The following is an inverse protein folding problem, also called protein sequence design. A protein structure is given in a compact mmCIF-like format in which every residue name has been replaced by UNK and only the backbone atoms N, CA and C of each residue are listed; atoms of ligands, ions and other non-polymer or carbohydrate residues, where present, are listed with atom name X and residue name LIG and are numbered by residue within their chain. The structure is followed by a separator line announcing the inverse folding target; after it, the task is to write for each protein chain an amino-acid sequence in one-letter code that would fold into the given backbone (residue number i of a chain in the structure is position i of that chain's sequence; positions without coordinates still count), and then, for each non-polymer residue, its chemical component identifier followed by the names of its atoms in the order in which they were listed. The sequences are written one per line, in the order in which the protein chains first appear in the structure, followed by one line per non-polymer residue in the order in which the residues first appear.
data_IF_758601485133
#
_entry.id   IF_758601485133
#
_cell.length_a   1.000
_cell.length_b   1.000
_cell.length_c   1.000
_cell.angle_alpha   90.00
_cell.angle_beta   90.00
_cell.angle_gamma   90.00
#
_symmetry.space_group_name_H-M   'P 1'
#
loop_
_entity.id
_entity.type
_entity.pdbx_description
1 polymer ?
#
# COMPACT_ATOMS: atom_id res chain seq x y z
N UNK A 1 19.22 -37.44 -17.42
CA UNK A 1 17.91 -36.88 -16.84
C UNK A 1 17.90 -36.14 -16.12
N UNK A 2 17.91 -34.72 -15.96
CA UNK A 2 18.56 -33.67 -14.95
C UNK A 2 19.65 -32.76 -15.95
N UNK A 3 19.65 -33.09 -16.94
CA UNK A 3 21.28 -32.20 -18.04
C UNK A 3 20.78 -30.62 -18.02
N UNK A 4 19.25 -30.46 -18.39
CA UNK A 4 19.11 -29.38 -18.75
C UNK A 4 17.46 -28.89 -17.63
N UNK A 5 18.16 -27.42 -17.11
CA UNK A 5 17.22 -26.70 -15.94
C UNK A 5 17.51 -25.45 -16.59
N UNK A 6 15.82 -25.47 -16.57
CA UNK A 6 15.48 -23.70 -17.03
C UNK A 6 14.73 -23.07 -16.01
N UNK A 7 15.31 -21.76 -15.64
CA UNK A 7 14.54 -21.21 -14.39
C UNK A 7 13.41 -20.59 -15.18
N UNK A 8 11.93 -21.05 -14.43
CA UNK A 8 10.75 -20.45 -14.79
C UNK A 8 10.97 -18.96 -13.75
N UNK A 9 10.78 -17.75 -14.61
CA UNK A 9 11.19 -16.69 -13.98
C UNK A 9 9.63 -15.74 -14.00
N UNK A 10 8.95 -16.58 -13.70
CA UNK A 10 7.03 -16.35 -13.77
C UNK A 10 6.82 -16.23 -12.75
N UNK A 11 6.25 -15.21 -12.06
CA UNK A 11 5.43 -14.78 -10.86
C UNK A 11 4.17 -15.82 -10.71
N UNK A 12 3.59 -16.47 -11.37
CA UNK A 12 2.30 -17.35 -11.34
C UNK A 12 2.28 -17.45 -9.84
N UNK A 13 3.06 -17.86 -8.36
CA UNK A 13 2.91 -18.09 -7.22
C UNK A 13 3.84 -17.02 -6.47
N UNK A 14 3.56 -15.76 -6.96
CA UNK A 14 4.15 -14.67 -6.37
C UNK A 14 3.60 -14.28 -4.74
N UNK A 15 4.58 -13.98 -4.03
CA UNK A 15 4.22 -13.56 -2.68
C UNK A 15 3.95 -11.87 -2.20
N UNK A 16 3.20 -11.04 -2.92
CA UNK A 16 3.20 -9.73 -3.25
C UNK A 16 3.15 -9.12 -1.56
N UNK A 17 4.00 -7.86 -1.56
CA UNK A 17 3.73 -7.36 0.11
C UNK A 17 3.22 -6.05 -0.73
N UNK A 18 3.03 -5.71 -1.41
CA UNK A 18 2.82 -4.58 -2.56
C UNK A 18 2.53 -4.34 -4.25
N UNK A 19 1.43 -3.67 -4.42
CA UNK A 19 1.48 -3.41 -5.83
C UNK A 19 1.26 -2.39 -6.45
N UNK A 20 1.71 -1.85 -7.43
CA UNK A 20 1.19 -0.15 -8.06
C UNK A 20 1.32 -0.61 -9.54
N UNK A 21 0.44 0.69 -10.20
CA UNK A 21 0.92 0.70 -11.57
C UNK A 21 0.94 1.91 -11.59
N UNK A 22 1.34 1.85 -13.14
CA UNK A 22 1.59 3.37 -13.56
C UNK A 22 0.62 4.01 -14.92
N UNK A 23 0.80 4.79 -15.42
CA UNK A 23 -0.20 5.80 -16.47
C UNK A 23 -0.34 5.67 -18.28
N UNK A 24 1.33 4.18 -18.38
CA UNK A 24 1.20 4.36 -19.58
C UNK A 24 0.45 3.64 -20.31
N UNK A 25 0.28 3.63 -21.54
CA UNK A 25 -0.69 3.20 -22.58
C UNK A 25 -0.36 1.89 -23.47
N UNK A 26 0.04 0.27 -23.28
CA UNK A 26 -0.67 -0.11 -22.05
C UNK A 26 0.12 0.03 -20.91
N UNK A 27 -0.80 -0.01 -19.49
CA UNK A 27 -0.11 -0.22 -18.34
C UNK A 27 0.87 -0.73 -18.03
N UNK A 28 1.83 -0.09 -17.00
CA UNK A 28 2.47 -1.35 -16.33
C UNK A 28 2.17 -1.63 -14.77
N UNK A 29 2.20 -2.77 -14.58
CA UNK A 29 1.81 -3.42 -13.45
C UNK A 29 3.31 -3.52 -12.36
N UNK A 30 3.56 -3.34 -11.12
CA UNK A 30 4.50 -3.33 -10.39
C UNK A 30 4.38 -4.25 -8.91
N UNK A 31 5.25 -4.60 -8.77
CA UNK A 31 5.14 -5.72 -7.18
C UNK A 31 6.01 -5.71 -6.88
N UNK A 32 6.10 -4.94 -5.72
CA UNK A 32 7.05 -6.09 -4.47
C UNK A 32 6.82 -7.10 -4.07
N UNK A 33 7.88 -7.99 -3.46
CA UNK A 33 7.47 -9.84 -2.98
C UNK A 33 8.54 -10.28 -2.30
N UNK A 34 8.11 -11.11 -1.40
CA UNK A 34 8.62 -11.81 -0.37
C UNK A 34 10.16 -12.18 -1.02
N UNK A 35 11.04 -12.10 -0.49
CA UNK A 35 12.50 -12.67 -0.92
C UNK A 35 12.56 -13.10 -2.45
N UNK A 36 11.83 -12.53 -3.86
CA UNK A 36 12.13 -12.49 -4.91
C UNK A 36 12.16 -11.24 -5.56
N UNK A 37 12.31 -9.85 -4.68
CA UNK A 37 12.50 -8.45 -5.13
C UNK A 37 11.65 -7.71 -5.80
N UNK A 38 11.27 -6.79 -6.61
CA UNK A 38 10.55 -5.92 -7.18
C UNK A 38 10.24 -5.66 -8.90
N UNK A 39 8.79 -6.13 -9.39
CA UNK A 39 9.42 -6.82 -10.62
C UNK A 39 7.85 -6.03 -11.43
N UNK A 40 8.23 -5.68 -12.64
CA UNK A 40 7.40 -4.65 -13.33
C UNK A 40 6.99 -5.53 -14.85
N UNK A 41 5.39 -5.33 -15.18
CA UNK A 41 5.50 -6.27 -16.53
C UNK A 41 3.98 -5.12 -16.77
N UNK A 42 4.18 -5.09 -18.38
CA UNK A 42 3.11 -4.51 -18.70
C UNK A 42 1.10 -5.97 -18.54
N UNK A 43 0.51 -4.90 -18.18
CA UNK A 43 -0.96 -5.74 -18.09
C UNK A 43 -1.40 -6.60 -19.26
N UNK A 44 -0.97 -5.94 -20.49
CA UNK A 44 -1.55 -7.09 -21.75
C UNK A 44 -0.11 -8.36 -21.65
N UNK A 45 0.53 -7.91 -20.90
CA UNK A 45 1.80 -9.58 -20.84
C UNK A 45 0.71 -10.61 -20.96
N UNK A 46 1.12 -11.43 -21.91
CA UNK A 46 0.08 -12.53 -22.06
C UNK A 46 1.39 -13.76 -21.91
N UNK A 47 0.89 -14.55 -20.77
CA UNK A 47 2.13 -15.97 -20.33
C UNK A 47 1.76 -17.15 -21.29
N UNK A 48 3.15 -17.15 -21.94
CA UNK A 48 3.12 -18.11 -23.24
C UNK A 48 3.75 -19.37 -22.62
N UNK A 49 3.66 -20.68 -22.48
CA UNK A 49 4.59 -21.75 -22.17
C UNK A 49 5.55 -21.95 -22.83
N UNK A 50 5.88 -21.39 -23.78
CA UNK A 50 6.99 -21.41 -24.90
C UNK A 50 7.95 -20.16 -24.51
N UNK A 51 7.77 -19.13 -23.58
CA UNK A 51 8.69 -18.02 -23.21
C UNK A 51 10.42 -18.64 -23.80
N UNK A 52 10.52 -19.79 -23.20
CA UNK A 52 11.98 -20.31 -23.10
C UNK A 52 12.43 -20.57 -24.37
N UNK A 53 11.41 -20.82 -25.62
CA UNK A 53 11.94 -20.65 -27.11
C UNK A 53 11.97 -19.66 -27.71
N UNK A 54 11.73 -18.33 -27.04
CA UNK A 54 11.41 -16.95 -27.71
C UNK A 54 12.54 -15.94 -26.81
N UNK A 55 13.40 -16.82 -25.78
CA UNK A 55 13.70 -15.81 -24.15
C UNK A 55 13.02 -14.78 -24.08
N UNK A 56 11.89 -14.80 -24.10
CA UNK A 56 10.63 -13.54 -23.74
C UNK A 56 10.08 -13.86 -22.63
N UNK A 57 10.29 -13.33 -21.08
CA UNK A 57 9.84 -12.98 -20.07
C UNK A 57 9.13 -11.67 -20.19
N UNK A 58 8.08 -11.90 -19.87
CA UNK A 58 7.25 -10.81 -19.85
C UNK A 58 7.56 -9.79 -18.28
N UNK A 59 7.68 -10.57 -17.14
CA UNK A 59 8.25 -9.81 -16.10
C UNK A 59 9.29 -9.36 -16.24
N UNK A 60 10.07 -7.80 -15.63
CA UNK A 60 11.22 -7.61 -15.56
C UNK A 60 11.56 -7.30 -13.94
N UNK A 61 12.69 -8.18 -13.54
CA UNK A 61 12.92 -7.59 -12.54
C UNK A 61 13.93 -6.16 -12.57
N UNK A 62 13.29 -5.19 -11.65
CA UNK A 62 14.26 -3.76 -11.40
C UNK A 62 14.77 -4.01 -9.87
N UNK A 63 14.65 -4.99 -8.99
CA UNK A 63 15.15 -4.53 -7.79
C UNK A 63 15.41 -6.41 -7.24
N UNK A 64 16.48 -6.57 -6.31
CA UNK A 64 16.41 -7.55 -5.25
C UNK A 64 15.67 -7.49 -4.29
N UNK A 65 16.00 -8.29 -3.40
CA UNK A 65 15.66 -8.43 -1.73
C UNK A 65 14.48 -8.86 -1.65
N UNK A 66 13.70 -8.33 -0.43
CA UNK A 66 12.58 -8.13 -0.07
C UNK A 66 11.95 -6.67 -0.49
N UNK A 67 11.24 -7.11 -1.79
CA UNK A 67 10.59 -6.24 -2.76
C UNK A 67 9.62 -5.20 -1.54
N UNK A 68 9.35 -4.19 -1.50
CA UNK A 68 8.63 -3.22 -0.73
C UNK A 68 7.62 -1.98 -1.35
N UNK A 69 7.16 -1.45 -1.25
CA UNK A 69 6.08 -0.49 -1.70
C UNK A 69 6.87 0.06 -2.77
N UNK A 70 5.78 0.05 -4.15
CA UNK A 70 6.04 1.50 -5.16
C UNK A 70 5.79 2.15 -5.10
N UNK A 71 6.51 3.55 -5.83
CA UNK A 71 5.63 4.63 -6.29
C UNK A 71 6.19 5.34 -7.35
N UNK A 72 5.18 5.67 -8.52
CA UNK A 72 5.95 5.79 -9.78
C UNK A 72 5.82 7.28 -9.70
N UNK A 73 6.27 8.41 -10.56
CA UNK A 73 5.92 9.17 -10.69
C UNK A 73 5.30 9.31 -12.45
N UNK A 74 3.93 10.07 -12.32
CA UNK A 74 3.04 10.53 -12.81
C UNK A 74 3.44 11.10 -14.52
N UNK A 75 4.28 11.57 -14.27
CA UNK A 75 4.61 12.79 -15.10
C UNK A 75 6.19 11.88 -15.83
N UNK A 76 6.97 10.81 -15.68
CA UNK A 76 7.96 10.38 -16.48
C UNK A 76 7.92 9.03 -15.47
N UNK A 77 7.43 7.94 -16.10
CA UNK A 77 6.98 6.05 -15.21
C UNK A 77 8.28 5.44 -15.66
N UNK A 78 9.84 5.96 -16.02
CA UNK A 78 11.19 5.55 -15.72
C UNK A 78 11.44 6.02 -14.60
N UNK A 79 10.86 6.65 -13.72
CA UNK A 79 10.94 7.01 -12.47
C UNK A 79 10.50 6.76 -11.24
N UNK A 80 11.21 5.58 -10.66
CA UNK A 80 10.29 4.98 -9.60
C UNK A 80 10.87 4.74 -8.54
N UNK A 81 10.51 4.67 -7.16
CA UNK A 81 10.65 4.99 -6.07
C UNK A 81 10.03 3.28 -5.20
N UNK A 82 10.94 2.94 -4.87
CA UNK A 82 11.21 1.47 -4.22
C UNK A 82 12.15 0.88 -3.76
N UNK A 83 12.27 -0.09 -2.62
CA UNK A 83 13.15 -0.98 -2.14
C UNK A 83 13.07 -2.24 -1.52
N UNK A 84 13.93 -1.92 -0.28
CA UNK A 84 14.15 -3.30 0.74
C UNK A 84 13.14 -3.05 2.13
N UNK A 85 13.42 -4.15 2.87
CA UNK A 85 12.71 -4.14 4.11
C UNK A 85 13.53 -3.05 4.99
N UNK A 86 13.35 -2.43 5.95
CA UNK A 86 13.47 -0.99 6.93
C UNK A 86 13.92 0.16 6.31
N UNK A 87 13.16 0.52 5.15
CA UNK A 87 13.46 1.72 4.59
C UNK A 87 14.52 1.95 3.87
N UNK A 88 15.23 0.76 3.43
CA UNK A 88 16.46 0.86 2.05
C UNK A 88 15.91 1.03 0.88
N UNK A 89 15.77 2.30 0.66
CA UNK A 89 14.36 2.59 -0.51
C UNK A 89 15.79 3.56 -1.51
N UNK A 90 14.96 3.54 -2.83
CA UNK A 90 16.22 4.01 -3.60
C UNK A 90 15.00 4.75 -4.90
N UNK A 91 15.13 5.93 -5.58
CA UNK A 91 15.19 6.36 -6.42
C UNK A 91 15.56 6.12 -7.78
N UNK A 92 14.97 5.36 -8.58
CA UNK A 92 15.43 4.53 -9.51
C UNK A 92 15.20 5.34 -10.96
N UNK A 93 16.03 5.46 -12.18
CA UNK A 93 15.53 5.86 -12.93
C UNK A 93 15.81 4.79 -13.95
N UNK A 94 14.64 3.81 -14.54
CA UNK A 94 14.96 2.91 -15.65
C UNK A 94 15.27 2.81 -16.68
N UNK A 95 15.56 4.05 -17.51
CA UNK A 95 15.96 4.66 -18.66
C UNK A 95 17.49 4.80 -18.80
N UNK A 96 18.10 5.43 -17.52
CA UNK A 96 19.52 5.27 -17.53
C UNK A 96 20.27 4.39 -16.61
N UNK A 97 19.49 3.17 -15.97
CA UNK A 97 20.09 2.27 -15.35
C UNK A 97 20.35 2.87 -13.95
N UNK A 98 20.08 3.95 -13.46
CA UNK A 98 20.89 4.62 -12.58
C UNK A 98 19.62 4.58 -10.88
N UNK A 99 20.71 4.47 -9.49
CA UNK A 99 19.86 4.18 -8.58
C UNK A 99 20.30 5.65 -7.35
N UNK A 100 19.64 6.59 -6.84
CA UNK A 100 19.93 7.06 -5.76
C UNK A 100 19.39 6.13 -4.44
N UNK A 101 20.59 5.96 -3.33
CA UNK A 101 19.43 5.90 -2.32
C UNK A 101 18.57 6.72 -1.41
N UNK A 102 17.65 6.86 -0.63
CA UNK A 102 16.66 7.80 -0.60
C UNK A 102 16.38 7.98 0.98
N UNK A 103 17.01 7.37 1.63
CA UNK A 103 16.49 6.74 2.66
C UNK A 103 16.77 8.08 4.05
N UNK A 104 16.20 8.67 4.69
CA UNK A 104 15.73 9.57 5.69
C UNK A 104 16.93 9.38 6.44
N UNK A 105 17.57 10.40 7.22
CA UNK A 105 18.92 9.58 8.36
C UNK A 105 18.53 10.83 9.54
N UNK A 106 18.85 10.09 10.69
CA UNK A 106 18.94 10.67 11.85
C UNK A 106 19.89 11.50 11.83
N UNK A 107 19.70 13.20 12.56
CA UNK A 107 20.49 13.79 12.82
C UNK A 107 21.61 13.46 13.56
N UNK A 108 23.07 13.64 13.18
CA UNK A 108 24.25 13.48 14.48
C UNK A 108 23.60 13.99 16.36
N UNK A 109 23.84 12.91 17.10
CA UNK A 109 23.61 13.18 18.43
C UNK A 109 21.96 12.78 18.47
N UNK A 110 21.18 12.19 17.72
CA UNK A 110 19.69 12.15 17.83
C UNK A 110 19.62 10.29 17.91
N UNK A 111 18.63 9.87 18.57
CA UNK A 111 18.59 8.49 18.14
C UNK A 111 17.94 8.01 17.08
N UNK A 112 18.59 6.50 16.89
CA UNK A 112 18.37 6.22 14.88
C UNK A 112 17.19 6.26 14.99
N UNK A 113 16.70 6.52 13.77
CA UNK A 113 15.04 6.45 13.41
C UNK A 113 14.83 4.81 12.94
N UNK A 114 13.56 4.24 13.36
CA UNK A 114 13.05 3.17 13.39
C UNK A 114 12.07 3.13 12.30
N UNK A 115 12.25 2.01 11.79
CA UNK A 115 11.79 1.51 10.02
C UNK A 115 10.67 1.13 10.42
N UNK A 116 9.76 0.60 9.23
CA UNK A 116 8.51 -0.85 9.55
C UNK A 116 9.30 -1.95 9.06
N UNK A 117 9.22 -3.00 9.14
CA UNK A 117 9.68 -4.13 7.84
C UNK A 117 9.08 -3.71 6.50
N UNK A 118 8.22 -3.14 6.26
CA UNK A 118 7.43 -2.76 5.05
C UNK A 118 7.23 -0.80 5.36
N UNK A 119 8.14 -0.44 5.24
CA UNK A 119 8.39 1.05 5.04
C UNK A 119 7.21 1.97 4.32
N UNK A 120 6.49 2.28 4.72
CA UNK A 120 5.36 3.35 3.53
C UNK A 120 6.65 4.43 3.32
N UNK A 121 6.09 4.59 2.19
CA UNK A 121 6.03 5.69 1.22
C UNK A 121 5.04 6.30 0.10
N UNK A 122 5.18 6.99 -0.01
CA UNK A 122 3.71 8.10 -0.72
C UNK A 122 4.61 9.68 -1.61
N UNK A 123 4.75 9.10 -3.18
CA UNK A 123 4.15 10.69 -4.08
C UNK A 123 3.37 11.57 -3.11
N UNK A 124 3.41 12.53 -3.23
CA UNK A 124 2.43 13.67 -2.66
C UNK A 124 1.18 13.38 -3.87
N UNK A 125 -0.11 13.51 -3.78
CA UNK A 125 -1.18 13.34 -4.45
C UNK A 125 -1.60 14.83 -5.32
N UNK A 126 -0.37 16.00 -4.41
CA UNK A 126 -0.30 17.48 -5.15
C UNK A 126 0.63 17.65 -6.06
N UNK A 127 1.72 16.90 -5.89
CA UNK A 127 2.65 17.66 -6.30
C UNK A 127 3.66 16.30 -6.72
N UNK A 128 4.49 15.91 -7.95
CA UNK A 128 5.19 14.57 -7.89
C UNK A 128 6.33 15.24 -7.55
N UNK A 129 7.23 16.00 -6.73
CA UNK A 129 8.69 16.56 -6.38
C UNK A 129 7.99 16.33 -5.07
N UNK A 130 6.80 16.15 -4.48
CA UNK A 130 6.90 16.25 -3.12
C UNK A 130 6.64 14.17 -2.74
N UNK A 131 7.73 14.24 -1.95
CA UNK A 131 7.56 12.67 -1.65
C UNK A 131 7.75 12.54 0.32
N UNK A 132 6.84 12.08 0.84
CA UNK A 132 6.61 11.48 1.96
C UNK A 132 6.75 9.91 2.22
N UNK A 133 7.63 9.96 3.52
CA UNK A 133 8.53 8.83 4.22
C UNK A 133 8.52 8.11 5.58
N UNK A 134 7.77 7.25 6.34
CA UNK A 134 7.43 6.77 7.40
C UNK A 134 8.38 6.19 7.81
N UNK A 135 9.01 6.68 9.42
CA UNK A 135 9.32 5.78 10.13
C UNK A 135 8.89 6.16 11.46
N UNK A 136 9.61 6.20 12.57
CA UNK A 136 8.97 6.57 14.02
C UNK A 136 8.75 7.62 13.23
N UNK A 137 8.88 8.80 13.26
CA UNK A 137 8.48 10.09 12.41
C UNK A 137 7.60 10.44 11.21
N UNK A 138 7.08 10.77 10.51
CA UNK A 138 6.69 11.26 8.93
C UNK A 138 7.82 12.75 8.64
N UNK A 139 8.46 12.21 7.49
CA UNK A 139 9.75 12.45 6.63
C UNK A 139 8.73 13.16 5.32
N UNK A 140 9.13 14.46 4.84
CA UNK A 140 8.79 15.12 3.64
C UNK A 140 10.37 15.49 3.13
N UNK A 141 9.93 15.27 1.37
CA UNK A 141 11.13 15.61 0.78
C UNK A 141 10.39 16.84 -0.28
N UNK A 142 11.02 17.55 -0.84
CA UNK A 142 10.31 18.92 -1.77
C UNK A 142 10.94 18.60 -3.16
N UNK A 143 12.11 17.55 -2.82
CA UNK A 143 13.03 17.22 -4.22
C UNK A 143 13.59 15.84 -4.51
N UNK A 144 12.07 14.83 -4.74
CA UNK A 144 12.47 13.71 -5.05
C UNK A 144 13.03 12.64 -4.18
N UNK A 145 13.53 13.42 -2.87
CA UNK A 145 14.37 12.36 -1.73
C UNK A 145 15.50 12.80 -1.97
N UNK A 146 16.12 14.16 -2.43
CA UNK A 146 17.51 14.44 -2.31
C UNK A 146 17.66 14.98 -0.89
N UNK A 147 16.63 15.58 -0.32
CA UNK A 147 16.48 16.48 1.31
C UNK A 147 15.62 15.88 1.69
N UNK A 148 15.55 15.66 3.03
CA UNK A 148 14.29 15.28 4.28
C UNK A 148 14.50 16.51 5.33
N UNK A 149 13.00 16.69 5.20
CA UNK A 149 12.56 17.77 6.66
C UNK A 149 11.28 16.42 7.71
N UNK A 150 11.98 16.33 8.76
CA UNK A 150 11.07 16.08 9.80
C UNK A 150 10.08 16.65 9.92
N UNK A 151 8.97 16.04 9.78
CA UNK A 151 7.34 17.25 9.58
C UNK A 151 6.71 16.84 10.85
N UNK A 152 7.19 15.80 11.58
CA UNK A 152 6.73 15.61 12.80
C UNK A 152 7.61 14.97 14.06
N UNK A 153 6.98 15.10 15.15
CA UNK A 153 7.93 14.11 16.36
C UNK A 153 7.51 12.50 16.08
N UNK A 154 8.20 11.81 17.38
CA UNK A 154 7.98 10.47 17.37
C UNK A 154 6.22 10.37 17.38
N UNK A 155 5.40 9.87 16.39
CA UNK A 155 4.39 9.77 16.42
C UNK A 155 3.80 8.14 16.93
N UNK A 156 4.73 7.68 17.35
CA UNK A 156 4.39 6.30 18.13
C UNK A 156 4.57 5.86 19.63
N UNK A 157 4.17 5.00 20.20
CA UNK A 157 4.27 5.19 22.10
C UNK A 157 5.42 4.74 22.24
N UNK A 158 6.71 5.02 21.47
CA UNK A 158 8.05 4.11 21.77
C UNK A 158 8.30 2.64 21.25
N UNK A 159 9.81 2.59 20.59
CA UNK A 159 10.21 1.42 20.15
C UNK A 159 10.28 0.13 21.73
N UNK A 160 9.87 -1.04 21.62
CA UNK A 160 10.25 -1.88 22.26
C UNK A 160 11.16 -2.38 21.68
N UNK A 161 12.22 -3.17 22.60
CA UNK A 161 13.54 -4.07 22.88
C UNK A 161 13.03 -5.43 21.91
N UNK A 162 13.89 -5.96 20.97
CA UNK A 162 13.37 -6.91 19.75
C UNK A 162 14.20 -7.41 19.11
N UNK A 163 13.84 -8.18 17.75
CA UNK A 163 14.84 -8.44 16.98
C UNK A 163 14.32 -8.05 15.41
N UNK A 164 13.51 -7.23 15.58
CA UNK A 164 12.75 -5.95 14.76
C UNK A 164 12.05 -4.62 15.37
N UNK A 165 12.64 -3.59 14.66
CA UNK A 165 11.86 -2.15 14.90
C UNK A 165 10.54 -2.34 15.41
N UNK A 166 10.07 -1.63 16.18
CA UNK A 166 8.72 -1.69 16.50
C UNK A 166 8.46 -0.22 17.04
N UNK A 167 7.02 0.13 16.98
CA UNK A 167 6.91 1.42 17.05
C UNK A 167 7.56 2.33 16.26
N UNK A 168 6.81 1.97 14.80
CA UNK A 168 7.25 2.64 13.47
C UNK A 168 5.96 2.83 12.86
N UNK A 169 5.39 3.88 12.05
CA UNK A 169 4.90 3.76 11.04
C UNK A 169 4.51 2.86 9.87
N UNK A 170 3.53 2.34 9.84
CA UNK A 170 2.68 1.07 8.98
C UNK A 170 2.26 1.66 7.36
N UNK A 171 1.47 2.60 7.72
CA UNK A 171 0.52 3.40 6.96
C UNK A 171 0.61 4.88 6.76
N UNK A 172 0.44 5.70 5.75
CA UNK A 172 0.10 6.89 5.90
C UNK A 172 -0.88 7.35 4.31
N UNK A 173 -1.31 8.39 4.27
CA UNK A 173 -1.99 8.99 3.10
C UNK A 173 -2.31 10.14 3.37
N UNK A 174 -2.07 10.80 1.76
CA UNK A 174 -2.18 12.70 1.81
C UNK A 174 -3.81 12.47 1.32
N UNK A 175 -4.42 13.54 1.93
CA UNK A 175 -5.99 14.05 1.31
C UNK A 175 -6.08 14.12 -0.39
N UNK A 176 -6.78 13.75 -1.45
CA UNK A 176 -7.21 14.43 -2.41
C UNK A 176 -7.41 16.00 -2.64
N UNK A 177 -8.33 16.28 -1.48
CA UNK A 177 -8.80 17.60 -1.26
C UNK A 177 -8.23 18.85 -1.02
N UNK A 178 -6.96 18.25 0.42
CA UNK A 178 -6.14 19.30 0.46
C UNK A 178 -4.51 18.71 0.69
N UNK A 179 -3.88 19.52 0.57
CA UNK A 179 -2.67 19.28 0.54
C UNK A 179 -2.28 19.47 2.04
N UNK A 180 -1.03 18.77 2.14
CA UNK A 180 -0.29 18.64 3.71
C UNK A 180 -1.32 18.24 4.69
N UNK A 181 -2.60 17.79 4.42
CA UNK A 181 -3.68 17.27 5.18
C UNK A 181 -3.03 15.59 4.79
N UNK A 182 -2.38 15.04 6.16
CA UNK A 182 -2.16 13.52 6.19
C UNK A 182 -2.77 12.26 7.69
N UNK A 183 -2.99 11.86 7.22
CA UNK A 183 -3.09 10.59 8.13
C UNK A 183 -2.42 9.84 8.37
N UNK A 184 -1.54 9.17 9.60
CA UNK A 184 -0.69 8.22 9.82
C UNK A 184 -1.68 6.92 10.74
N UNK A 185 -0.82 5.88 10.17
CA UNK A 185 -1.32 4.72 11.45
C UNK A 185 0.24 3.78 11.69
N UNK A 186 0.33 3.65 13.11
CA UNK A 186 1.48 2.90 13.66
C UNK A 186 1.17 1.57 13.58
N UNK A 187 2.51 -0.13 13.94
CA UNK A 187 2.35 -0.30 14.25
C UNK A 187 1.63 -0.84 15.66
N UNK A 188 2.36 0.05 16.24
CA UNK A 188 1.34 0.35 18.14
C UNK A 188 0.01 0.69 18.44
N UNK A 189 -0.77 1.00 17.19
CA UNK A 189 -2.29 1.29 17.46
C UNK A 189 -2.63 2.67 17.33
N UNK A 190 -1.38 3.85 17.00
CA UNK A 190 -1.71 5.19 17.03
C UNK A 190 -2.59 5.38 15.79
N UNK A 191 -3.97 6.08 15.46
CA UNK A 191 -3.66 6.67 14.65
C UNK A 191 -3.86 8.25 14.75
N UNK A 192 -3.01 9.05 13.98
CA UNK A 192 -2.66 10.40 14.20
C UNK A 192 -3.04 11.65 12.77
N UNK A 193 -3.82 12.40 12.71
CA UNK A 193 -4.53 13.48 11.67
C UNK A 193 -2.93 14.64 11.77
N UNK A 194 -2.66 15.65 11.03
CA UNK A 194 -2.21 17.03 10.36
C UNK A 194 -3.00 17.32 9.65
N UNK A 195 -3.18 18.87 9.45
CA UNK A 195 -4.18 19.62 8.40
C UNK A 195 -3.44 20.96 7.78
N UNK A 196 -2.26 20.52 8.38
CA UNK A 196 -1.90 21.84 8.49
C UNK A 196 -0.23 21.67 8.18
N UNK A 197 0.06 20.69 7.53
CA UNK A 197 1.02 20.03 7.09
C UNK A 197 2.38 19.82 7.41
N UNK A 198 1.83 19.07 8.76
CA UNK A 198 2.66 18.31 9.97
C UNK A 198 3.27 19.80 11.12
N UNK A 199 2.87 20.76 11.23
CA UNK A 199 2.49 22.01 12.07
C UNK A 199 1.73 21.32 13.39
N UNK A 200 0.99 21.01 13.70
CA UNK A 200 0.22 20.11 14.54
C UNK A 200 -0.08 19.07 13.91
N UNK A 201 -0.47 17.78 14.93
CA UNK A 201 -0.78 16.45 15.29
C UNK A 201 -1.51 16.17 16.08
N UNK A 202 -2.97 15.66 15.75
CA UNK A 202 -3.61 14.94 16.56
C UNK A 202 -3.82 13.83 16.84
N UNK A 203 -4.08 12.87 17.66
CA UNK A 203 -4.54 11.74 17.64
C UNK A 203 -5.86 11.70 17.42
N UNK A 204 -6.59 10.31 16.79
CA UNK A 204 -7.83 10.49 16.56
C UNK A 204 -8.21 9.02 16.48
N UNK A 205 -7.57 8.04 17.44
CA UNK A 205 -8.03 6.40 17.72
C UNK A 205 -8.73 6.48 18.68
N UNK A 206 -9.43 7.76 19.33
CA UNK A 206 -10.64 7.22 20.50
C UNK A 206 -11.82 6.79 20.03
N UNK A 207 -11.89 5.87 20.83
CA UNK A 207 -13.18 4.81 20.71
C UNK A 207 -12.51 3.38 19.54
N UNK A 208 -11.72 3.02 19.59
CA UNK A 208 -10.55 2.06 18.64
C UNK A 208 -10.07 1.33 19.03
N UNK A 209 -9.86 0.01 18.97
CA UNK A 209 -9.18 -1.04 19.99
C UNK A 209 -7.27 -0.36 19.74
N UNK A 210 -7.08 -0.29 21.08
CA UNK A 210 -6.04 -0.62 21.06
C UNK A 210 -4.65 -0.81 21.09
N UNK A 211 -3.17 -0.57 20.89
CA UNK A 211 -2.57 -1.63 20.37
C UNK A 211 -2.46 -2.32 19.68
N UNK A 212 -3.40 -2.47 18.61
CA UNK A 212 -3.21 -3.27 17.57
C UNK A 212 -2.63 -2.49 16.11
N UNK A 213 -2.12 -3.43 15.55
CA UNK A 213 -1.63 -2.98 14.09
C UNK A 213 -2.38 -2.38 13.64
N UNK A 214 -2.25 -1.06 12.98
CA UNK A 214 -2.57 -0.12 12.04
C UNK A 214 -2.61 -0.71 10.18
N UNK A 215 -3.75 -1.50 10.25
CA UNK A 215 -2.71 -2.27 8.43
C UNK A 215 -2.97 -1.04 7.23
N UNK A 216 -4.08 -0.45 7.31
CA UNK A 216 -4.36 0.94 6.14
C UNK A 216 -4.75 2.11 7.13
N UNK A 217 -4.64 3.01 6.69
CA UNK A 217 -5.46 4.68 6.30
C UNK A 217 -5.47 5.04 5.24
N UNK A 218 -6.83 5.55 5.09
CA UNK A 218 -6.74 6.33 3.59
C UNK A 218 -7.73 7.23 3.93
N UNK A 219 -7.53 8.13 3.14
CA UNK A 219 -8.53 9.42 3.37
C UNK A 219 -9.53 8.68 1.77
N UNK A 220 -11.05 9.35 1.99
CA UNK A 220 -11.90 9.31 0.99
C UNK A 220 -11.20 10.39 -0.51
N UNK A 221 -12.13 9.70 -1.26
CA UNK A 221 -11.64 10.42 -2.75
C UNK A 221 -12.90 11.19 -2.70
N UNK A 222 -13.99 11.02 -1.98
CA UNK A 222 -15.30 11.90 -2.32
C UNK A 222 -15.83 12.84 -1.49
N UNK A 223 -15.12 12.60 0.06
CA UNK A 223 -15.57 13.30 1.07
C UNK A 223 -14.32 13.32 1.75
N UNK A 224 -14.12 15.08 1.70
CA UNK A 224 -12.77 15.79 2.20
C UNK A 224 -12.90 15.36 3.81
N UNK A 225 -13.58 14.78 4.59
CA UNK A 225 -13.54 14.62 6.10
C UNK A 225 -13.75 13.30 6.55
N UNK A 226 -14.06 12.11 5.40
CA UNK A 226 -14.47 10.84 5.64
C UNK A 226 -12.42 10.14 5.62
N UNK A 227 -12.46 9.54 7.19
CA UNK A 227 -11.34 8.75 6.69
C UNK A 227 -11.40 7.32 6.54
N UNK A 228 -11.22 6.33 6.49
CA UNK A 228 -10.84 4.41 6.88
C UNK A 228 -10.00 4.23 7.24
N UNK A 229 -10.10 3.25 8.63
CA UNK A 229 -9.35 2.39 9.10
C UNK A 229 -9.10 1.42 9.31
N UNK A 230 -8.16 0.54 8.81
CA UNK A 230 -8.96 -0.94 9.15
C UNK A 230 -7.27 -1.73 10.44
N UNK A 231 -7.35 -2.33 11.34
CA UNK A 231 -6.41 -2.67 11.94
C UNK A 231 -6.39 -4.05 12.09
N UNK A 232 -5.27 -5.01 12.43
CA UNK A 232 -4.46 -6.14 12.63
C UNK A 232 -4.45 -6.79 13.51
N UNK A 233 -4.80 -7.74 14.21
CA UNK A 233 -4.60 -8.26 16.02
C UNK A 233 -4.02 -9.76 15.25
N UNK A 234 -3.73 -9.74 14.23
CA UNK A 234 -3.23 -11.50 14.11
C UNK A 234 -2.07 -12.49 14.89
N UNK A 235 -1.21 -10.87 15.29
CA UNK A 235 0.51 -10.88 15.67
C UNK A 235 -0.11 -11.31 17.39
N UNK A 236 -1.59 -10.77 17.49
CA UNK A 236 -1.83 -11.37 19.11
C UNK A 236 -3.22 -12.39 19.18
N UNK A 237 -3.00 -12.98 18.04
CA UNK A 237 -3.80 -14.20 18.06
C UNK A 237 -5.16 -13.51 18.07
N UNK A 238 -5.53 -12.59 17.75
CA UNK A 238 -7.06 -11.74 17.05
C UNK A 238 -7.04 -11.78 15.72
N UNK A 239 -8.15 -12.43 15.24
CA UNK A 239 -8.37 -12.17 13.55
C UNK A 239 -9.95 -11.83 13.44
N UNK A 240 -10.24 -11.11 14.21
CA UNK A 240 -11.54 -10.00 14.24
C UNK A 240 -11.23 -9.04 12.88
N UNK A 241 -11.94 -8.75 12.47
CA UNK A 241 -11.86 -7.66 11.25
C UNK A 241 -12.20 -6.82 11.70
N UNK A 242 -11.20 -5.79 11.89
CA UNK A 242 -11.29 -4.57 12.22
C UNK A 242 -11.59 -3.34 11.29
N UNK A 243 -12.30 -2.81 10.46
CA UNK A 243 -12.39 -1.99 10.06
C UNK A 243 -13.37 -0.52 10.19
N UNK A 244 -13.23 0.55 10.13
CA UNK A 244 -13.70 1.71 11.08
C UNK A 244 -13.94 2.66 9.67
N UNK A 245 -14.76 3.55 9.65
CA UNK A 245 -14.81 4.68 8.81
C UNK A 245 -15.07 6.29 10.08
N UNK A 246 -14.79 7.18 9.72
CA UNK A 246 -15.02 8.13 10.46
C UNK A 246 -15.88 9.33 9.57
N UNK A 247 -16.80 10.37 9.46
CA UNK A 247 -17.48 11.33 8.46
C UNK A 247 -16.67 12.53 9.10
N UNK A 248 -15.95 12.67 10.09
CA UNK A 248 -15.71 13.70 10.72
C UNK A 248 -14.23 14.24 11.25
N UNK A 249 -13.11 13.69 10.51
CA UNK A 249 -12.26 14.26 10.22
C UNK A 249 -11.66 13.13 11.79
N UNK A 250 -11.86 11.70 12.10
CA UNK A 250 -11.56 10.97 12.85
C UNK A 250 -11.67 11.24 14.39
N UNK A 251 -12.80 12.45 14.49
CA UNK A 251 -13.75 12.83 15.92
C UNK A 251 -14.23 11.37 16.51
N UNK A 252 -15.24 11.17 15.71
CA UNK A 252 -15.94 9.72 15.69
C UNK A 252 -15.82 8.54 14.89
N UNK A 253 -15.64 7.40 15.30
CA UNK A 253 -15.94 6.10 14.15
C UNK A 253 -16.85 5.28 14.17
N UNK A 254 -17.34 4.57 13.26
CA UNK A 254 -17.93 3.34 13.33
C UNK A 254 -17.67 2.51 12.94
N UNK A 255 -17.99 1.61 13.28
CA UNK A 255 -17.25 0.05 12.42
C UNK A 255 -18.00 -0.18 11.48
N UNK A 256 -17.70 -0.54 10.44
CA UNK A 256 -17.63 -1.20 8.84
C UNK A 256 -17.77 -2.29 8.34
N UNK A 257 -17.47 -3.08 9.60
CA UNK A 257 -17.31 -4.25 9.51
C UNK A 257 -17.82 -5.56 9.00
N UNK A 258 -19.11 -5.15 9.39
CA UNK A 258 -20.30 -5.87 9.68
C UNK A 258 -20.62 -7.28 9.19
N UNK A 259 -20.74 -8.05 8.15
CA UNK A 259 -20.86 -9.51 7.81
C UNK A 259 -19.63 -10.10 7.18
N UNK A 260 -18.56 -9.14 7.36
CA UNK A 260 -17.16 -9.34 6.86
C UNK A 260 -17.15 -11.11 8.14
N UNK A 261 -16.13 -11.89 7.58
CA UNK A 261 -15.65 -12.99 8.23
C UNK A 261 -14.39 -12.42 9.31
N UNK A 262 -14.57 -13.68 10.21
CA UNK A 262 -13.16 -13.81 11.17
C UNK A 262 -11.81 -14.34 9.83
N UNK A 263 -11.40 -12.43 9.99
CA UNK A 263 -10.22 -12.85 9.34
C UNK A 263 -9.46 -11.71 9.03
N UNK A 264 -7.87 -11.32 9.00
CA UNK A 264 -7.71 -10.35 9.48
C UNK A 264 -7.86 -9.12 7.82
N UNK A 265 -7.50 -7.72 7.78
CA UNK A 265 -7.68 -7.16 7.01
C UNK A 265 -6.46 -6.70 6.56
N UNK A 266 -5.83 -6.10 5.31
CA UNK A 266 -4.90 -5.77 5.05
C UNK A 266 -4.78 -4.68 4.17
N UNK A 267 -5.99 -4.13 3.80
CA UNK A 267 -5.77 -3.57 2.79
C UNK A 267 -7.32 -2.97 2.84
N UNK A 268 -7.67 -1.46 2.75
CA UNK A 268 -9.15 -0.63 1.77
C UNK A 268 -9.03 0.31 0.55
N UNK A 269 -9.80 -0.05 0.00
CA UNK A 269 -9.75 1.09 -1.13
C UNK A 269 -11.39 1.42 -1.00
N UNK A 270 -11.30 3.09 -1.53
CA UNK A 270 -12.83 3.38 -1.96
C UNK A 270 -12.90 3.31 -3.52
N UNK A 271 -13.72 3.14 -4.08
CA UNK A 271 -13.75 3.20 -5.72
C UNK A 271 -13.71 4.93 -5.88
N UNK A 272 -13.37 4.83 -7.10
CA UNK A 272 -12.92 6.33 -7.66
C UNK A 272 -14.43 6.90 -8.65
N UNK A 273 -15.42 5.89 -8.84
CA UNK A 273 -16.04 6.65 -9.44
C UNK A 273 -17.56 6.90 -8.70
N UNK A 274 -17.87 5.81 -7.60
CA UNK A 274 -19.02 5.95 -6.46
C UNK A 274 -18.29 5.19 -5.07
N UNK A 275 -18.58 6.54 -4.10
CA UNK A 275 -18.20 6.53 -2.85
C UNK A 275 -19.02 5.55 -2.08
N UNK A 276 -19.69 4.80 -2.67
CA UNK A 276 -20.88 4.03 -1.61
C UNK A 276 -19.82 2.39 -2.31
N UNK A 277 -18.92 2.41 -3.03
CA UNK A 277 -18.17 1.02 -3.38
C UNK A 277 -17.22 0.82 -2.54
N UNK A 278 -16.89 -0.35 -1.88
CA UNK A 278 -15.49 -0.35 -1.05
C UNK A 278 -14.55 -1.13 -1.36
N UNK A 279 -13.52 -1.90 -0.93
CA UNK A 279 -12.77 -2.90 -1.28
C UNK A 279 -11.69 -3.20 -0.53
N UNK A 280 -12.14 -4.52 0.31
CA UNK A 280 -11.17 -4.85 1.23
C UNK A 280 -10.44 -6.33 0.99
N UNK A 281 -9.15 -6.17 1.04
CA UNK A 281 -8.50 -7.07 1.11
C UNK A 281 -7.96 -7.44 2.13
N UNK A 282 -8.43 -9.13 2.67
CA UNK A 282 -8.36 -10.09 3.94
C UNK A 282 -7.57 -11.22 3.49
N UNK A 283 -7.05 -12.00 4.82
CA UNK A 283 -6.33 -13.53 4.83
C UNK A 283 -7.44 -14.10 4.11
N UNK A 284 -8.47 -14.35 4.19
CA UNK A 284 -9.62 -15.02 3.47
C UNK A 284 -10.46 -14.33 1.90
N UNK A 285 -9.53 -13.67 0.99
CA UNK A 285 -9.73 -13.16 -0.11
C UNK A 285 -10.62 -11.39 -0.51
N UNK A 286 -11.25 -11.28 -1.13
CA UNK A 286 -11.53 -9.99 -1.73
C UNK A 286 -13.09 -10.10 -1.47
N UNK A 287 -13.14 -8.61 -0.46
CA UNK A 287 -14.68 -8.46 -0.35
C UNK A 287 -15.32 -7.32 -0.79
N UNK A 288 -16.30 -7.10 -1.80
CA UNK A 288 -16.63 -5.62 -2.36
C UNK A 288 -18.53 -5.43 -1.37
N UNK A 289 -18.22 -3.90 -0.95
CA UNK A 289 -19.54 -3.29 -0.46
C UNK A 289 -19.72 -2.59 -1.46
N UNK A 290 -21.07 -2.37 -1.66
CA UNK A 290 -22.05 -1.61 -2.53
C UNK A 290 -22.84 -0.61 -1.74
N UNK A 291 -22.93 -0.40 0.09
CA UNK A 291 -23.15 0.53 0.74
C UNK A 291 -22.30 1.16 1.80
N UNK A 292 -21.41 1.41 1.32
CA UNK A 292 -20.41 1.91 2.51
C UNK A 292 -20.47 1.33 3.83
N UNK A 293 -20.09 -0.18 3.34
CA UNK A 293 -19.43 -1.22 4.02
C UNK A 293 -20.79 -1.65 4.86
N UNK A 294 -22.18 -1.46 4.64
CA UNK A 294 -23.03 -1.70 5.57
C UNK A 294 -23.08 -3.31 5.39
N UNK A 295 -23.05 -3.60 4.06
CA UNK A 295 -23.01 -5.08 3.70
C UNK A 295 -21.38 -6.00 2.75
N UNK A 296 -20.86 -6.62 2.81
CA UNK A 296 -19.59 -7.17 2.38
C UNK A 296 -20.47 -8.52 1.61
N UNK A 297 -20.27 -8.48 0.71
CA UNK A 297 -19.98 -9.46 -0.61
C UNK A 297 -18.53 -10.52 -0.58
N UNK A 298 -18.56 -11.34 -1.13
CA UNK A 298 -16.78 -12.36 -1.20
C UNK A 298 -16.81 -12.12 -2.99
N UNK A 299 -16.14 -11.48 -2.82
CA UNK A 299 -15.86 -12.00 -4.21
C UNK A 299 -15.09 -13.21 -4.80
N UNK A 300 -15.44 -14.14 -5.36
CA UNK A 300 -14.50 -15.04 -5.93
C UNK A 300 -14.09 -15.86 -7.50
N UNK A 301 -15.12 -14.52 -8.20
CA UNK A 301 -15.24 -15.41 -9.61
C UNK A 301 -13.24 -15.24 -10.04
N UNK A 302 -12.98 -16.63 -10.83
CA UNK A 302 -11.95 -17.06 -10.70
C UNK A 302 -10.61 -16.18 -9.74
N UNK A 303 -10.85 -15.80 -8.80
CA UNK A 303 -10.02 -15.24 -8.07
C UNK A 303 -9.93 -16.58 -6.87
N UNK A 304 -8.55 -17.07 -6.27
CA UNK A 304 -8.48 -18.72 -5.57
C UNK A 304 -8.97 -17.62 -4.11
N UNK A 305 -9.42 -18.08 -3.28
CA UNK A 305 -9.39 -17.76 -1.52
C UNK A 305 -8.08 -18.12 -1.27
N UNK A 306 -7.26 -16.99 -1.27
CA UNK A 306 -5.87 -16.51 -0.68
C UNK A 306 -5.95 -15.03 -0.32
N UNK A 307 -4.92 -14.99 0.89
CA UNK A 307 -4.79 -13.24 1.40
C UNK A 307 -4.37 -12.42 0.40
N UNK A 308 -5.29 -11.63 0.13
CA UNK A 308 -5.24 -10.11 -0.33
C UNK A 308 -3.95 -9.34 0.62
N UNK A 309 -2.82 -8.92 0.06
CA UNK A 309 -2.20 -7.88 0.58
C UNK A 309 -2.35 -6.53 -0.02
N UNK A 310 -2.49 -6.51 -1.01
CA UNK A 310 -2.86 -5.03 -1.47
C UNK A 310 -3.83 -4.70 -2.65
N UNK A 311 -4.36 -3.91 -3.19
CA UNK A 311 -5.58 -3.53 -4.13
C UNK A 311 -4.89 -1.94 -4.51
N UNK A 312 -4.84 -1.34 -5.77
CA UNK A 312 -4.96 -0.62 -6.64
C UNK A 312 -5.78 -0.28 -7.58
N UNK A 313 -6.72 0.94 -7.77
CA UNK A 313 -7.37 1.26 -9.04
C UNK A 313 -6.41 1.91 -9.81
N UNK A 314 -6.56 1.51 -10.99
CA UNK A 314 -6.07 2.07 -12.44
C UNK A 314 -7.15 3.07 -12.64
N UNK A 315 -7.10 4.52 -12.46
CA UNK A 315 -8.05 4.88 -12.61
C UNK A 315 -8.47 5.30 -13.98
N UNK A 316 -7.63 5.53 -14.90
CA UNK A 316 -8.11 5.80 -16.69
C UNK A 316 -8.93 4.49 -17.37
N UNK A 317 -8.57 2.99 -16.99
CA UNK A 317 -9.30 1.96 -17.45
C UNK A 317 -10.28 1.56 -16.55
N UNK A 318 -10.34 1.71 -15.13
CA UNK A 318 -11.61 1.83 -14.18
C UNK A 318 -11.44 -0.01 -14.09
N UNK A 319 -9.95 0.02 -13.66
CA UNK A 319 -9.37 -1.84 -13.37
C UNK A 319 -9.25 -1.78 -11.96
N UNK A 320 -9.97 -2.69 -11.13
CA UNK A 320 -9.01 -3.23 -9.77
C UNK A 320 -7.70 -4.08 -10.16
N UNK A 321 -6.66 -3.94 -9.73
CA UNK A 321 -5.40 -4.63 -9.75
C UNK A 321 -5.58 -5.33 -8.44
N UNK A 322 -5.55 -6.57 -7.82
CA UNK A 322 -5.69 -7.17 -6.70
C UNK A 322 -4.06 -8.10 -6.71
N UNK A 323 -3.21 -7.36 -5.72
CA UNK A 323 -2.55 -7.94 -5.33
C UNK A 323 -2.33 -9.27 -3.85
N UNK A 324 -2.04 -10.70 -4.50
CA UNK A 324 -2.11 -11.83 -3.34
C UNK A 324 -0.79 -12.38 -3.29
N UNK A 325 -1.27 -13.14 -1.70
CA UNK A 325 0.16 -13.38 -0.89
C UNK A 325 0.30 -15.14 -1.67
N UNK A 326 0.89 -15.34 -2.70
CA UNK A 326 1.17 -16.92 -3.20
C UNK A 326 0.31 -17.67 -4.29
N UNK A 327 -0.33 -16.38 -4.73
CA UNK A 327 -1.18 -16.69 -6.39
C UNK A 327 -0.91 -15.78 -6.93
N UNK A 328 0.25 -14.73 -7.18
CA UNK A 328 0.23 -13.79 -7.92
C UNK A 328 -0.75 -12.42 -8.10
N UNK A 329 -1.07 -12.00 -9.20
CA UNK A 329 -1.73 -10.31 -9.50
C UNK A 329 -3.02 -11.07 -10.27
N UNK A 330 -3.88 -10.43 -10.22
CA UNK A 330 -5.41 -10.65 -10.83
C UNK A 330 -6.35 -8.95 -11.14
N UNK A 331 -6.60 -8.85 -11.88
CA UNK A 331 -7.46 -7.61 -12.39
C UNK A 331 -8.47 -7.99 -12.57
N UNK A 332 -9.79 -7.05 -12.25
CA UNK A 332 -11.01 -7.09 -12.42
C UNK A 332 -11.19 -5.25 -12.79
N UNK A 333 -12.29 -5.94 -14.48
CA UNK A 333 -13.12 -4.54 -14.34
C UNK A 333 -14.01 -4.19 -13.69
N UNK A 334 -13.92 -3.02 -13.10
CA UNK A 334 -15.16 -2.56 -12.46
C UNK A 334 -16.11 -2.15 -13.20
N UNK A 335 -16.16 -1.63 -14.65
CA UNK A 335 -17.24 -1.61 -15.38
C UNK A 335 -18.54 -2.98 -15.39
N UNK A 336 -18.51 -3.82 -14.73
CA UNK A 336 -18.88 -4.63 -14.47
C UNK A 336 -19.76 -4.26 -13.36
N UNK A 337 -19.77 -3.15 -11.99
CA UNK A 337 -20.43 -3.16 -11.24
C UNK A 337 -20.91 -1.55 -11.48
N UNK A 338 -20.72 -1.04 -12.80
CA UNK A 338 -21.97 0.00 -13.41
C UNK A 338 -23.50 -0.05 -13.15
N UNK A 339 -23.82 -1.77 -13.64
CA UNK A 339 -25.11 -2.30 -14.06
C UNK A 339 -25.58 -2.77 -12.46
N UNK A 340 -24.89 -2.54 -11.12
CA UNK A 340 -25.22 -2.34 -9.87
C UNK A 340 -25.88 -1.27 -9.29
N UNK A 341 -26.21 0.20 -9.85
CA UNK A 341 -26.08 1.33 -9.91
C UNK A 341 -27.76 1.42 -10.24
N UNK A 342 -28.80 1.04 -10.47
CA UNK A 342 -30.00 1.21 -10.54
C UNK A 342 -30.58 0.98 -9.77
#
# INVERSE_FOLDING_TARGET
QGDNWIKLNQPSVGQFYSINVDNSEPYNVYGGLQDNGVWMASNNSVESPYWYESGHNNWTKIMGGDGMQIQIDKRNNNIVYTGLQFGNYYRLDLENESRKNIKPRHKLGQSPLRFNWQTPILISKHNQDIIYFGSNKLHRSLDKGNNWDEISDDLTNGGLKGNVPYGTITTFDESTHEFGKIVVGTDDGNIILTQDSGTNWKPINNGLPSSLWVSRVIFSNHNENRIYASLNGYRLNNFEPYLYASEDNGNTWNKISSNLPLSPISVIREDIKDERILYVGTDNGLFISFELGLNWHAFSSNLPRVAIHDLVIQNEKNELIVGTHGRSIYELNLELFSKFNK
#
